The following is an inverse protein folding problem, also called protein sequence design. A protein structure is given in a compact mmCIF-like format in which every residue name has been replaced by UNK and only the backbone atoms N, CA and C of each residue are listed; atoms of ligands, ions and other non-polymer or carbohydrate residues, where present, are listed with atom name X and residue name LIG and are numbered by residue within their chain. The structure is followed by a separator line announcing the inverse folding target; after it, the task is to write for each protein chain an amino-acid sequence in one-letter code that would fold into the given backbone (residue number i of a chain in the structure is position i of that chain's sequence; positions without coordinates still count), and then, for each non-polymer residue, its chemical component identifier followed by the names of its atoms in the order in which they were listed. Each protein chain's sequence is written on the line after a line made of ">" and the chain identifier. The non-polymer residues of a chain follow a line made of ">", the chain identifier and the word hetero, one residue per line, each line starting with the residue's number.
data_IF_043764319913
#
_entry.id   IF_043764319913
#
_cell.length_a   1.000
_cell.length_b   1.000
_cell.length_c   1.000
_cell.angle_alpha   90.00
_cell.angle_beta   90.00
_cell.angle_gamma   90.00
#
_symmetry.space_group_name_H-M   'P 1'
#
loop_
_entity.id
_entity.type
_entity.pdbx_description
1 polymer ?
#
# COMPACT_ATOMS: atom_id res chain seq x y z
N UNK A 1 22.89 -22.68 8.22
CA UNK A 1 21.95 -23.63 6.65
C UNK A 1 21.17 -24.50 7.31
N UNK A 2 20.23 -24.51 6.59
CA UNK A 2 18.83 -25.45 6.69
C UNK A 2 18.64 -26.10 5.07
N UNK A 3 18.55 -27.32 5.01
CA UNK A 3 18.63 -28.07 3.84
C UNK A 3 16.47 -27.84 3.68
N UNK A 4 15.66 -27.51 5.18
CA UNK A 4 14.17 -27.16 5.13
C UNK A 4 13.94 -26.87 6.45
N UNK A 5 13.81 -25.76 6.11
CA UNK A 5 13.36 -24.09 7.73
C UNK A 5 12.25 -24.89 8.66
N UNK A 6 11.33 -25.61 8.30
CA UNK A 6 10.30 -25.74 8.69
C UNK A 6 10.24 -27.70 9.38
N UNK A 7 11.57 -28.10 8.66
CA UNK A 7 11.87 -29.32 9.43
C UNK A 7 13.20 -29.61 10.01
N UNK A 8 13.42 -28.25 10.17
CA UNK A 8 14.95 -28.01 11.00
C UNK A 8 16.00 -28.93 10.43
N UNK A 9 15.87 -29.50 9.24
CA UNK A 9 17.05 -30.32 8.83
C UNK A 9 18.44 -29.49 8.40
N UNK A 10 19.08 -29.56 9.22
CA UNK A 10 20.38 -28.76 9.12
C UNK A 10 21.33 -29.42 7.81
N UNK A 11 21.77 -28.20 6.94
CA UNK A 11 22.87 -28.93 5.62
C UNK A 11 23.92 -29.48 6.43
N UNK A 12 24.24 -30.72 5.61
CA UNK A 12 25.24 -31.28 5.87
C UNK A 12 27.13 -30.55 5.06
N UNK A 13 28.15 -30.31 5.66
CA UNK A 13 29.51 -29.56 5.07
C UNK A 13 29.74 -29.89 4.21
N UNK A 14 29.59 -31.51 3.55
CA UNK A 14 29.56 -31.77 1.91
C UNK A 14 28.90 -31.30 0.77
N UNK A 15 27.32 -30.89 1.35
CA UNK A 15 26.91 -30.05 0.50
C UNK A 15 26.89 -28.96 0.21
N UNK A 16 26.95 -28.41 1.07
CA UNK A 16 27.52 -26.95 1.26
C UNK A 16 29.03 -26.79 0.85
N UNK A 17 29.75 -27.62 0.58
CA UNK A 17 31.35 -27.62 -0.74
C UNK A 17 30.69 -27.88 -1.99
N UNK A 18 29.80 -28.81 -2.41
CA UNK A 18 29.25 -29.11 -3.76
C UNK A 18 28.19 -27.90 -4.58
N UNK A 19 27.68 -27.41 -3.90
CA UNK A 19 26.52 -26.33 -3.97
C UNK A 19 27.56 -24.85 -4.48
N UNK A 20 28.28 -24.45 -2.94
CA UNK A 20 28.78 -23.22 -2.80
C UNK A 20 30.36 -23.43 -2.98
N UNK A 21 30.86 -24.21 -3.09
CA UNK A 21 32.65 -24.33 -3.32
C UNK A 21 33.11 -24.10 -1.77
N UNK A 22 32.96 -23.75 -1.09
CA UNK A 22 33.28 -22.88 0.43
C UNK A 22 32.63 -23.48 1.65
N UNK A 23 33.38 -23.91 3.08
CA UNK A 23 32.43 -24.27 4.32
C UNK A 23 31.90 -23.51 5.19
N UNK A 24 32.34 -21.75 4.98
CA UNK A 24 32.26 -20.92 5.78
C UNK A 24 30.56 -19.97 5.74
N UNK A 25 29.89 -20.24 6.33
CA UNK A 25 28.58 -20.06 6.39
C UNK A 25 27.91 -18.88 5.99
N UNK A 26 28.97 -17.82 6.32
CA UNK A 26 28.44 -16.30 6.51
C UNK A 26 28.90 -15.82 4.87
N UNK A 27 29.56 -16.23 4.08
CA UNK A 27 29.46 -15.99 2.59
C UNK A 27 28.59 -16.94 2.05
N UNK A 28 28.32 -17.89 2.10
CA UNK A 28 26.87 -18.52 1.83
C UNK A 28 25.65 -17.75 1.87
N UNK A 29 25.81 -17.40 3.37
CA UNK A 29 24.60 -16.40 3.89
C UNK A 29 24.09 -15.44 2.87
N UNK A 30 25.08 -14.92 2.61
CA UNK A 30 25.83 -13.22 1.99
C UNK A 30 24.84 -13.56 0.61
N UNK A 31 25.51 -14.82 -0.25
CA UNK A 31 25.55 -15.22 -1.46
C UNK A 31 23.67 -15.68 -1.98
N UNK A 32 23.01 -16.65 -0.71
CA UNK A 32 21.78 -17.04 -0.95
C UNK A 32 20.79 -15.75 -0.61
N UNK A 33 21.11 -14.49 0.39
CA UNK A 33 20.27 -13.17 0.81
C UNK A 33 20.14 -12.14 -0.83
N UNK A 34 21.56 -12.53 -1.58
CA UNK A 34 22.10 -11.49 -2.77
C UNK A 34 21.22 -12.03 -3.85
N UNK A 35 21.45 -13.57 -4.33
CA UNK A 35 20.56 -14.29 -5.18
C UNK A 35 19.50 -15.31 -5.22
N UNK A 36 19.21 -15.52 -3.48
CA UNK A 36 18.09 -16.30 -3.29
C UNK A 36 16.40 -14.88 -3.51
N UNK A 37 15.57 -16.16 -3.30
CA UNK A 37 14.06 -15.67 -3.07
C UNK A 37 13.80 -15.43 -1.44
N UNK A 38 13.33 -14.55 -1.30
CA UNK A 38 12.67 -14.29 -0.07
C UNK A 38 11.74 -15.00 -0.10
N UNK A 39 11.65 -16.59 0.68
CA UNK A 39 10.41 -17.16 1.01
C UNK A 39 9.46 -16.65 2.30
N UNK A 40 8.46 -16.17 2.35
CA UNK A 40 7.73 -15.05 3.25
C UNK A 40 6.92 -16.42 3.48
N UNK A 41 7.13 -16.48 4.89
CA UNK A 41 6.13 -17.20 6.01
C UNK A 41 4.78 -16.84 5.31
N UNK A 42 3.87 -17.73 5.11
CA UNK A 42 2.67 -18.03 5.07
C UNK A 42 2.05 -16.89 5.85
N UNK A 43 2.28 -17.09 7.53
CA UNK A 43 1.52 -15.88 8.01
C UNK A 43 2.38 -14.31 7.41
N UNK A 44 3.35 -14.53 7.20
CA UNK A 44 4.19 -12.98 7.15
C UNK A 44 3.17 -12.59 5.67
N UNK A 45 3.14 -13.55 4.34
CA UNK A 45 2.10 -13.28 3.89
C UNK A 45 0.91 -12.59 3.81
N UNK A 46 0.51 -13.36 4.50
CA UNK A 46 -1.49 -12.96 4.87
C UNK A 46 -1.00 -11.52 5.68
N UNK A 47 -0.08 -11.00 6.57
CA UNK A 47 -0.18 -10.04 7.26
C UNK A 47 0.37 -8.92 6.47
N UNK A 48 1.01 -8.98 4.96
CA UNK A 48 1.52 -8.36 4.04
C UNK A 48 0.24 -7.96 3.52
N UNK A 49 -0.26 -8.81 2.71
CA UNK A 49 -1.81 -8.83 2.13
C UNK A 49 -2.52 -7.64 2.64
N UNK A 50 -3.07 -8.30 3.94
CA UNK A 50 -4.23 -7.29 4.77
C UNK A 50 -3.59 -5.99 4.78
N UNK A 51 -2.31 -6.19 5.28
CA UNK A 51 -1.86 -3.85 5.30
C UNK A 51 -2.18 -3.55 4.01
N UNK A 52 -1.67 -4.46 3.02
CA UNK A 52 -1.43 -3.25 1.62
C UNK A 52 -3.38 -3.26 1.37
N UNK A 53 -3.88 -4.18 1.56
CA UNK A 53 -5.57 -4.27 1.34
C UNK A 53 -6.02 -2.96 1.83
N UNK A 54 -5.64 -2.81 3.19
CA UNK A 54 -6.18 -1.92 3.55
C UNK A 54 -5.62 -0.54 3.82
N UNK A 55 -4.42 -0.02 3.08
CA UNK A 55 -3.44 0.88 2.44
C UNK A 55 -4.13 1.34 1.50
N UNK A 56 -4.30 0.35 0.57
CA UNK A 56 -5.46 0.27 -1.05
C UNK A 56 -6.68 1.28 -0.54
N UNK A 57 -7.22 0.57 0.68
CA UNK A 57 -9.15 1.20 0.74
C UNK A 57 -8.36 2.63 1.84
N UNK A 58 -7.53 2.79 2.37
CA UNK A 58 -7.63 4.36 2.64
C UNK A 58 -7.00 4.84 1.46
N UNK A 59 -6.63 4.83 0.74
CA UNK A 59 -5.95 5.94 -0.40
C UNK A 59 -7.21 6.10 -1.15
N UNK A 60 -7.86 4.78 -1.89
CA UNK A 60 -8.89 4.76 -1.89
C UNK A 60 -10.58 5.57 -1.41
N UNK A 61 -10.58 5.89 -0.05
CA UNK A 61 -11.04 6.87 0.91
C UNK A 61 -10.94 8.16 0.34
N UNK A 62 -9.93 8.69 0.55
CA UNK A 62 -9.24 9.66 0.33
C UNK A 62 -9.82 10.49 -0.83
N UNK A 63 -9.75 9.66 -1.81
CA UNK A 63 -9.76 10.18 -3.21
C UNK A 63 -11.06 10.02 -4.14
N UNK A 64 -12.28 9.63 -3.29
CA UNK A 64 -13.28 9.19 -3.85
C UNK A 64 -14.48 9.97 -2.71
N UNK A 65 -15.51 10.22 -3.83
CA UNK A 65 -16.90 10.87 -3.36
C UNK A 65 -17.96 10.30 -4.20
N UNK A 66 -19.32 10.50 -3.29
CA UNK A 66 -20.47 10.00 -3.76
C UNK A 66 -20.80 11.09 -4.33
N UNK A 67 -21.26 11.29 -6.32
CA UNK A 67 -21.35 12.31 -6.59
C UNK A 67 -22.89 13.18 -6.01
N UNK A 68 -24.10 11.50 -6.02
CA UNK A 68 -25.16 12.54 -5.32
C UNK A 68 -25.10 13.00 -4.04
N UNK A 69 -24.60 12.60 -2.78
CA UNK A 69 -24.28 12.97 -1.61
C UNK A 69 -23.57 14.52 -1.72
N UNK A 70 -22.67 13.84 -2.11
CA UNK A 70 -21.36 14.78 -1.78
C UNK A 70 -20.37 14.42 -0.13
N UNK A 71 -20.93 12.76 -0.10
CA UNK A 71 -19.88 12.68 1.37
C UNK A 71 -18.88 11.74 0.87
N UNK A 72 -17.98 11.46 1.36
CA UNK A 72 -16.84 10.71 1.39
C UNK A 72 -17.41 9.11 1.70
N UNK A 73 -17.20 8.12 1.49
CA UNK A 73 -16.91 7.05 1.70
C UNK A 73 -16.43 6.71 2.82
N UNK A 74 -16.89 5.45 3.89
CA UNK A 74 -16.10 5.08 5.21
C UNK A 74 -15.25 3.77 4.53
N UNK A 75 -14.17 3.89 5.20
CA UNK A 75 -12.92 2.98 4.61
C UNK A 75 -13.78 1.45 4.90
N UNK A 76 -14.47 0.98 6.15
CA UNK A 76 -15.53 -0.31 6.05
C UNK A 76 -16.20 -0.35 4.42
N UNK A 77 -16.71 0.65 4.34
CA UNK A 77 -17.69 0.33 2.89
C UNK A 77 -16.76 0.39 1.66
N UNK A 78 -15.65 0.89 1.78
CA UNK A 78 -14.55 0.31 0.33
C UNK A 78 -14.19 -0.91 0.45
N UNK A 79 -13.66 -1.52 1.89
CA UNK A 79 -13.22 -2.93 2.09
C UNK A 79 -14.14 -3.58 1.41
N UNK A 80 -15.81 -3.50 1.86
CA UNK A 80 -16.82 -4.44 1.27
C UNK A 80 -17.15 -4.71 -0.59
N UNK A 81 -17.20 -2.90 -0.84
CA UNK A 81 -17.23 -2.99 -2.17
C UNK A 81 -15.85 -3.77 -2.58
N UNK A 82 -14.88 -3.46 -2.44
CA UNK A 82 -13.05 -4.43 -2.64
C UNK A 82 -13.65 -6.22 -2.19
N UNK A 83 -14.19 -6.47 -1.74
CA UNK A 83 -14.44 -7.99 -1.74
C UNK A 83 -15.84 -8.34 -2.53
N UNK A 84 -16.58 -7.25 -3.07
CA UNK A 84 -18.08 -7.45 -3.73
C UNK A 84 -17.28 -7.80 -4.98
N UNK A 85 -16.56 -6.91 -5.69
CA UNK A 85 -15.63 -7.23 -6.69
C UNK A 85 -14.32 -8.04 -7.07
N UNK A 86 -13.87 -8.84 -5.69
CA UNK A 86 -13.51 -9.81 -6.44
C UNK A 86 -11.93 -9.20 -6.10
N UNK A 87 -11.57 -7.86 -6.11
CA UNK A 87 -10.07 -7.14 -6.37
C UNK A 87 -8.77 -8.10 -5.79
N UNK A 88 -8.25 -8.68 -6.98
CA UNK A 88 -7.11 -9.65 -6.33
C UNK A 88 -5.73 -8.16 -6.06
N UNK A 89 -5.50 -8.47 -5.17
CA UNK A 89 -4.16 -7.44 -4.31
C UNK A 89 -2.84 -8.36 -4.87
N UNK A 90 -2.26 -7.68 -5.46
CA UNK A 90 -0.65 -8.22 -5.83
C UNK A 90 -0.02 -7.13 -5.03
N UNK A 91 1.23 -7.99 -4.51
CA UNK A 91 1.74 -7.66 -3.01
C UNK A 91 2.79 -6.78 -3.98
N UNK A 92 3.95 -6.84 -4.88
CA UNK A 92 5.04 -6.39 -5.52
C UNK A 92 4.41 -5.22 -6.48
N UNK A 93 3.27 -5.11 -6.36
CA UNK A 93 2.92 -3.64 -7.31
C UNK A 93 2.76 -2.53 -6.42
N UNK A 94 2.93 -1.37 -6.53
CA UNK A 94 3.08 -0.01 -5.66
C UNK A 94 1.25 -0.10 -5.76
N UNK A 95 0.98 0.17 -4.02
CA UNK A 95 -0.30 0.73 -3.74
C UNK A 95 -1.10 1.73 -4.15
N UNK A 96 -0.50 2.60 -4.71
CA UNK A 96 -0.91 3.95 -5.52
C UNK A 96 -1.57 3.44 -6.87
N UNK A 97 -0.81 2.67 -7.36
CA UNK A 97 -1.15 2.29 -8.91
C UNK A 97 -2.47 1.37 -8.68
N UNK A 98 -3.12 0.17 -7.72
CA UNK A 98 -3.65 0.11 -7.79
C UNK A 98 -4.83 0.38 -7.09
N UNK A 99 -4.67 1.22 -6.36
CA UNK A 99 -5.85 2.08 -6.05
C UNK A 99 -6.50 2.80 -6.93
N UNK A 100 -5.60 3.18 -8.24
CA UNK A 100 -6.54 3.92 -9.29
C UNK A 100 -7.22 2.48 -10.20
N UNK A 101 -6.97 1.21 -10.42
CA UNK A 101 -7.27 0.46 -11.00
C UNK A 101 -8.69 0.01 -9.73
N UNK A 102 -8.77 0.00 -8.86
CA UNK A 102 -9.66 -0.09 -8.11
C UNK A 102 -10.64 0.82 -8.05
N UNK A 103 -10.35 1.72 -8.32
CA UNK A 103 -11.02 3.17 -8.36
C UNK A 103 -11.72 2.80 -10.07
N UNK A 104 -11.31 2.62 -11.22
CA UNK A 104 -11.91 2.40 -12.09
C UNK A 104 -12.84 1.50 -12.47
N UNK A 105 -12.38 0.10 -11.52
CA UNK A 105 -13.35 -0.98 -11.37
C UNK A 105 -14.97 -0.84 -10.87
N UNK A 106 -14.49 0.04 -9.55
CA UNK A 106 -15.51 0.31 -8.50
C UNK A 106 -16.46 1.41 -9.21
N UNK A 107 -15.73 2.35 -9.94
CA UNK A 107 -16.50 3.15 -11.16
C UNK A 107 -17.72 2.40 -12.03
N UNK A 108 -17.20 1.50 -12.06
CA UNK A 108 -18.41 0.30 -13.79
C UNK A 108 -19.72 0.27 -12.65
N UNK A 109 -19.61 -0.33 -11.63
CA UNK A 109 -20.44 -0.55 -10.90
C UNK A 109 -21.37 -0.02 -9.97
N UNK A 110 -20.77 1.15 -9.51
CA UNK A 110 -21.01 2.25 -8.65
C UNK A 110 -21.19 3.49 -8.92
N UNK A 111 -21.93 4.23 -8.71
CA UNK A 111 -21.66 5.96 -9.00
C UNK A 111 -20.87 6.56 -7.97
N UNK A 112 -19.58 6.30 -8.21
CA UNK A 112 -18.63 7.06 -7.59
C UNK A 112 -17.52 7.84 -8.43
N UNK A 113 -17.14 8.87 -8.04
CA UNK A 113 -16.54 9.81 -8.33
C UNK A 113 -15.28 10.50 -7.81
N UNK A 114 -13.87 10.83 -8.78
CA UNK A 114 -13.27 10.97 -8.08
C UNK A 114 -12.61 12.65 -8.23
N UNK A 115 -12.88 13.08 -7.28
CA UNK A 115 -13.27 14.65 -6.89
C UNK A 115 -11.92 15.64 -6.13
N UNK A 116 -11.05 15.89 -6.78
CA UNK A 116 -9.87 17.34 -6.33
C UNK A 116 -11.44 18.27 -5.30
N UNK A 117 -10.92 18.09 -4.07
CA UNK A 117 -11.62 19.30 -3.52
C UNK A 117 -11.16 20.66 -3.84
N UNK A 118 -12.23 22.01 -4.35
CA UNK A 118 -11.93 22.75 -4.31
C UNK A 118 -12.60 23.54 -3.09
N UNK A 119 -11.94 24.10 -2.18
CA UNK A 119 -12.50 24.92 -0.98
C UNK A 119 -12.19 26.56 -1.60
N UNK A 120 -13.59 27.29 -1.03
CA UNK A 120 -13.08 28.61 -0.99
C UNK A 120 -13.56 29.05 0.44
N UNK A 121 -12.46 29.52 1.29
CA UNK A 121 -12.62 29.91 2.38
C UNK A 121 -12.34 31.76 2.37
N UNK A 122 -13.15 31.95 3.45
CA UNK A 122 -13.52 33.87 3.50
C UNK A 122 -13.43 33.67 4.93
N UNK A 123 -12.34 34.80 5.59
CA UNK A 123 -11.55 34.50 6.72
C UNK A 123 -11.11 36.47 6.71
N UNK A 124 -11.14 36.69 8.46
CA UNK A 124 -10.82 37.92 8.67
C UNK A 124 -9.54 38.28 8.75
N UNK A 125 -8.57 39.64 8.31
CA UNK A 125 -7.27 39.54 7.95
C UNK A 125 -6.36 39.08 9.45
N UNK A 126 -7.01 39.33 10.64
CA UNK A 126 -6.35 38.58 12.02
C UNK A 126 -5.58 37.55 11.70
N UNK A 127 -6.45 36.37 10.89
CA UNK A 127 -6.31 35.21 11.26
C UNK A 127 -5.05 34.45 9.75
N UNK A 128 -5.28 35.55 8.99
CA UNK A 128 -4.33 34.69 7.55
C UNK A 128 -3.20 34.16 7.42
N UNK A 129 -2.44 34.98 8.72
CA UNK A 129 -1.06 34.34 8.52
C UNK A 129 -0.72 32.93 9.40
N UNK A 130 -1.78 32.58 10.32
CA UNK A 130 -1.61 31.30 10.94
C UNK A 130 -1.91 29.95 10.20
N UNK A 131 -3.39 30.77 9.58
CA UNK A 131 -4.16 29.57 7.93
C UNK A 131 -3.03 29.47 6.88
N UNK A 132 -2.26 30.50 6.88
CA UNK A 132 -1.18 30.01 5.39
C UNK A 132 -0.23 29.11 5.99
N UNK A 133 0.32 29.12 7.08
CA UNK A 133 1.24 28.06 7.73
C UNK A 133 0.55 27.01 8.02
N UNK A 134 -0.51 27.21 8.30
CA UNK A 134 -1.30 25.46 8.37
C UNK A 134 -1.31 24.98 7.16
N UNK A 135 -1.84 25.81 5.90
CA UNK A 135 -2.57 25.07 4.93
C UNK A 135 -0.87 24.98 3.78
N UNK A 136 0.11 25.18 4.23
CA UNK A 136 1.35 25.20 3.72
C UNK A 136 1.84 23.54 4.20
N UNK A 137 1.30 23.36 5.75
CA UNK A 137 1.68 22.11 6.20
C UNK A 137 1.14 21.00 5.46
N UNK A 138 -0.24 21.16 4.63
CA UNK A 138 -1.11 20.22 4.15
C UNK A 138 -1.34 20.02 2.80
N UNK A 139 0.09 20.62 2.14
CA UNK A 139 0.46 20.39 0.80
C UNK A 139 -1.12 21.33 0.01
N UNK A 140 -1.43 22.23 -0.12
CA UNK A 140 -2.57 22.94 -0.41
C UNK A 140 -2.47 23.78 -1.91
N UNK A 141 -2.41 23.27 -3.08
CA UNK A 141 -2.73 24.05 -4.37
C UNK A 141 -3.57 25.08 -3.92
N UNK A 142 -3.07 26.89 -3.61
CA UNK A 142 -3.56 27.76 -3.80
C UNK A 142 -4.15 28.53 -5.34
N UNK A 143 -5.24 28.35 -5.87
CA UNK A 143 -5.91 28.70 -7.22
C UNK A 143 -5.96 30.05 -7.45
N UNK A 144 -6.12 30.75 -6.80
CA UNK A 144 -6.88 32.07 -6.43
C UNK A 144 -6.96 32.62 -4.96
N UNK A 145 -5.88 34.21 -5.12
CA UNK A 145 -6.27 35.09 -3.83
C UNK A 145 -6.93 35.96 -4.46
N UNK A 146 -8.00 35.92 -4.20
CA UNK A 146 -9.11 37.18 -4.34
C UNK A 146 -9.96 36.98 -3.20
#
# INVERSE_FOLDING_TARGET
>A
MYTNVSKGVLAKSKDLIAAFGTDDQTKICIEILEKGELLVAGKEREAQLSSQFRDIATIVMQKIVNPKTKRPYTISMIERLMHEIHFAVDPHSNSKKQALDVIRELQKHYPIKRSPMRLRITIPQQNFSSLLEKLNAWDADIVSKE
#
